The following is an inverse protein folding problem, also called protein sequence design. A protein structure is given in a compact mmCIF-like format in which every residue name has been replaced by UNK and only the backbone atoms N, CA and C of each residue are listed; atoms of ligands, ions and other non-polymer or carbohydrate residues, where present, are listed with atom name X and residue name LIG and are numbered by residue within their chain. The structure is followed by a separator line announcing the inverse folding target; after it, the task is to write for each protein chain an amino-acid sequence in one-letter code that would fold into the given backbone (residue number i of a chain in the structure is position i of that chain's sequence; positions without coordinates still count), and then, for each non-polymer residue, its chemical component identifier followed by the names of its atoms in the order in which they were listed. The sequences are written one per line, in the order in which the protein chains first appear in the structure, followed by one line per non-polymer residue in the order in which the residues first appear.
data_IF_158414477131
#
_entry.id   IF_158414477131
#
_cell.length_a   1.000
_cell.length_b   1.000
_cell.length_c   1.000
_cell.angle_alpha   90.00
_cell.angle_beta   90.00
_cell.angle_gamma   90.00
#
_symmetry.space_group_name_H-M   'P 1'
#
loop_
_entity.id
_entity.type
_entity.pdbx_description
1 polymer ?
#
# COMPACT_ATOMS: atom_id res chain seq x y z
N UNK A 1 0.34 -20.39 22.50
CA UNK A 1 -1.06 -21.28 21.38
C UNK A 1 -0.50 -20.94 20.44
N UNK A 2 -0.94 -22.51 19.70
CA UNK A 2 -1.16 -22.00 17.87
C UNK A 2 -2.38 -21.49 17.51
N UNK A 3 -2.26 -20.83 16.87
CA UNK A 3 -3.28 -20.39 15.67
C UNK A 3 -3.22 -20.13 14.13
N UNK A 4 -4.23 -20.53 13.22
CA UNK A 4 -4.12 -20.47 11.90
C UNK A 4 -4.41 -18.92 11.78
N UNK A 5 -3.69 -18.94 10.50
CA UNK A 5 -3.75 -16.88 10.30
C UNK A 5 -4.09 -17.15 8.59
N UNK A 6 -4.80 -16.16 8.53
CA UNK A 6 -4.94 -15.52 6.58
C UNK A 6 -3.83 -14.17 6.68
N UNK A 7 -2.76 -14.25 5.78
CA UNK A 7 -2.15 -13.48 6.60
C UNK A 7 -1.12 -12.38 4.77
N UNK A 8 -0.91 -11.28 4.97
CA UNK A 8 -0.96 -10.77 3.77
C UNK A 8 0.98 -10.25 4.31
N UNK A 9 1.93 -10.58 3.33
CA UNK A 9 3.48 -10.31 3.69
C UNK A 9 3.81 -8.76 3.42
N UNK A 10 3.93 -8.17 4.25
CA UNK A 10 4.32 -6.24 4.37
C UNK A 10 5.69 -6.55 3.61
N UNK A 11 6.37 -6.84 4.30
CA UNK A 11 7.98 -6.89 3.95
C UNK A 11 8.64 -7.69 5.35
N UNK A 12 9.94 -7.91 4.61
CA UNK A 12 10.99 -8.68 5.27
C UNK A 12 12.25 -7.99 5.58
N UNK A 13 12.73 -8.06 6.43
CA UNK A 13 13.87 -7.26 7.05
C UNK A 13 15.27 -8.35 7.85
N UNK A 14 16.23 -8.13 6.98
CA UNK A 14 17.09 -8.83 8.10
C UNK A 14 17.35 -8.68 9.35
N UNK A 15 17.25 -9.65 10.24
CA UNK A 15 17.02 -9.23 12.09
C UNK A 15 19.20 -9.84 12.28
N UNK A 16 19.59 -10.86 11.51
CA UNK A 16 20.65 -11.87 11.93
C UNK A 16 21.06 -12.72 10.72
N UNK A 17 22.25 -12.88 10.59
CA UNK A 17 22.80 -14.10 10.09
C UNK A 17 21.80 -15.36 9.58
N UNK A 18 21.13 -15.76 10.70
CA UNK A 18 20.42 -16.93 10.57
C UNK A 18 18.61 -16.51 10.37
N UNK A 19 17.92 -15.04 10.40
CA UNK A 19 16.86 -15.29 10.92
C UNK A 19 16.69 -13.61 10.35
N UNK A 20 15.66 -13.54 9.68
CA UNK A 20 14.83 -12.03 8.80
C UNK A 20 13.88 -12.29 9.74
N UNK A 21 13.03 -10.70 9.99
CA UNK A 21 11.76 -10.33 10.61
C UNK A 21 10.89 -10.22 9.89
N UNK A 22 10.31 -10.91 9.46
CA UNK A 22 8.56 -10.70 8.42
C UNK A 22 7.68 -9.53 8.79
N UNK A 23 6.64 -8.67 8.10
CA UNK A 23 6.00 -8.14 9.21
C UNK A 23 4.80 -8.77 8.02
N UNK A 24 3.32 -8.86 8.67
CA UNK A 24 2.23 -9.67 7.93
C UNK A 24 1.31 -9.01 8.57
N UNK A 25 0.42 -8.64 7.73
CA UNK A 25 -0.63 -7.97 7.91
C UNK A 25 -2.01 -9.24 8.39
N UNK A 26 -2.36 -9.56 9.22
CA UNK A 26 -3.30 -11.00 9.25
C UNK A 26 -4.92 -10.74 9.62
N UNK A 27 -5.75 -11.25 9.15
CA UNK A 27 -7.35 -11.13 8.91
C UNK A 27 -7.33 -11.19 10.69
N UNK A 28 -6.95 -12.03 10.83
CA UNK A 28 -7.29 -12.34 12.81
C UNK A 28 -6.87 -11.53 13.80
N UNK A 29 -5.53 -11.18 13.78
CA UNK A 29 -4.87 -10.63 14.26
C UNK A 29 -3.94 -9.09 13.72
N UNK A 30 -4.69 -8.61 13.45
CA UNK A 30 -4.26 -7.58 12.60
C UNK A 30 -2.32 -7.86 12.24
N UNK A 31 -1.54 -6.77 12.76
CA UNK A 31 -0.22 -6.36 11.99
C UNK A 31 0.69 -7.62 13.19
N UNK A 32 1.48 -8.34 12.61
CA UNK A 32 2.39 -9.09 13.57
C UNK A 32 3.76 -9.16 12.48
N UNK A 33 4.71 -9.63 13.81
CA UNK A 33 6.11 -9.31 13.49
C UNK A 33 6.42 -10.90 13.71
N UNK A 34 6.59 -12.21 12.69
CA UNK A 34 7.48 -13.10 12.29
C UNK A 34 9.13 -13.80 12.35
N UNK A 35 9.30 -14.90 13.07
CA UNK A 35 11.00 -15.07 12.39
C UNK A 35 10.37 -15.83 11.03
N UNK A 36 11.41 -15.32 10.27
CA UNK A 36 11.75 -16.33 8.94
C UNK A 36 13.10 -16.76 8.87
N UNK A 37 13.15 -17.95 8.40
CA UNK A 37 14.90 -18.39 8.72
C UNK A 37 15.62 -17.60 7.03
N UNK A 38 16.49 -17.05 7.55
CA UNK A 38 17.60 -16.43 6.99
C UNK A 38 18.42 -18.01 7.08
N UNK A 39 19.34 -17.85 5.07
CA UNK A 39 20.32 -18.60 4.62
C UNK A 39 20.37 -19.36 3.04
N UNK A 40 20.92 -20.12 2.89
CA UNK A 40 20.93 -21.11 2.03
C UNK A 40 20.48 -22.69 1.58
N UNK A 41 19.95 -22.81 2.76
CA UNK A 41 19.59 -24.16 2.87
C UNK A 41 18.24 -24.23 2.09
N UNK A 42 17.86 -25.15 1.48
CA UNK A 42 16.66 -25.17 0.72
C UNK A 42 15.26 -24.86 1.10
N UNK A 43 15.18 -24.91 2.52
CA UNK A 43 14.10 -25.14 3.53
C UNK A 43 13.95 -23.79 3.51
N UNK A 44 15.34 -22.70 3.77
CA UNK A 44 15.38 -21.58 4.31
C UNK A 44 14.70 -21.03 2.89
N UNK A 45 15.10 -21.14 1.78
CA UNK A 45 14.74 -20.38 0.16
C UNK A 45 13.20 -20.96 0.03
N UNK A 46 12.99 -21.87 0.18
CA UNK A 46 11.46 -21.87 0.00
C UNK A 46 10.58 -21.34 1.26
N UNK A 47 11.07 -20.87 2.20
CA UNK A 47 10.59 -20.15 3.11
C UNK A 47 10.23 -18.49 2.59
N UNK A 48 11.49 -17.95 2.36
CA UNK A 48 11.70 -16.74 1.86
C UNK A 48 11.00 -16.18 0.28
N UNK A 49 10.61 -17.30 -0.25
CA UNK A 49 9.73 -17.42 -1.61
C UNK A 49 8.75 -17.29 -1.14
N UNK A 50 8.47 -17.76 -0.56
CA UNK A 50 6.76 -17.72 0.46
C UNK A 50 6.16 -16.32 1.12
N UNK A 51 7.58 -15.78 1.14
CA UNK A 51 7.26 -14.46 2.20
C UNK A 51 7.36 -13.36 1.56
N UNK A 52 7.31 -14.03 -0.32
CA UNK A 52 7.51 -12.47 -1.13
C UNK A 52 6.62 -11.01 -0.45
N UNK A 53 7.10 -10.01 -0.84
CA UNK A 53 6.04 -8.74 -0.66
C UNK A 53 4.51 -9.23 -1.27
N UNK A 54 3.44 -8.75 -0.38
CA UNK A 54 2.20 -8.59 -0.50
C UNK A 54 1.83 -10.39 -1.25
N UNK A 55 3.04 -11.62 -1.22
CA UNK A 55 2.24 -12.61 -0.97
C UNK A 55 1.43 -13.01 0.20
N UNK A 56 -0.20 -13.57 -0.09
CA UNK A 56 -1.23 -14.06 0.54
C UNK A 56 -0.71 -15.57 0.82
N UNK A 57 -0.54 -15.53 2.14
CA UNK A 57 -0.48 -16.87 3.11
C UNK A 57 -1.21 -17.38 3.52
N UNK A 58 -1.15 -18.51 3.86
CA UNK A 58 -1.85 -19.49 5.44
C UNK A 58 -0.82 -20.06 6.26
N UNK A 59 -0.76 -19.99 7.82
CA UNK A 59 0.51 -20.62 8.17
C UNK A 59 -0.06 -20.62 9.57
N UNK A 60 0.56 -21.22 10.14
CA UNK A 60 -0.05 -21.11 11.78
C UNK A 60 1.54 -20.70 12.67
N UNK A 61 0.61 -19.45 13.81
CA UNK A 61 1.62 -18.69 14.19
C UNK A 61 1.28 -19.62 16.06
N UNK A 62 2.59 -19.37 16.36
CA UNK A 62 2.87 -19.76 17.82
C UNK A 62 2.74 -18.17 18.64
N UNK A 63 1.58 -17.90 18.98
CA UNK A 63 1.25 -16.33 19.46
C UNK A 63 1.98 -16.55 21.33
N UNK A 64 2.63 -15.82 21.52
CA UNK A 64 2.95 -16.07 22.66
C UNK A 64 2.65 -14.24 23.46
N UNK A 65 2.45 -14.51 24.46
CA UNK A 65 1.93 -13.04 25.45
C UNK A 65 3.13 -12.19 25.85
N UNK A 66 4.68 -13.41 25.97
CA UNK A 66 5.50 -12.44 26.40
C UNK A 66 6.33 -11.70 25.43
N UNK A 67 6.36 -12.55 24.04
CA UNK A 67 6.97 -11.61 22.78
C UNK A 67 6.35 -10.78 21.90
N UNK A 68 7.00 -9.64 21.02
CA UNK A 68 6.74 -9.22 20.11
C UNK A 68 6.89 -9.85 18.29
N UNK A 69 7.30 -10.53 18.50
CA UNK A 69 8.13 -11.58 17.26
C UNK A 69 7.63 -13.19 17.81
N UNK A 70 6.85 -13.43 17.01
CA UNK A 70 6.64 -14.78 17.13
C UNK A 70 6.81 -15.80 15.92
N UNK A 71 7.06 -16.88 16.12
CA UNK A 71 7.17 -18.19 15.44
C UNK A 71 6.05 -18.62 14.25
N UNK A 72 6.36 -18.37 13.01
CA UNK A 72 5.84 -18.74 12.04
C UNK A 72 6.26 -20.77 11.36
N UNK A 73 4.96 -21.24 11.49
CA UNK A 73 5.29 -22.75 10.67
C UNK A 73 4.33 -22.94 9.79
N UNK A 74 4.19 -24.46 8.73
CA UNK A 74 3.30 -24.39 8.11
C UNK A 74 2.67 -23.58 7.24
N UNK A 75 3.55 -22.77 6.50
CA UNK A 75 3.41 -21.82 5.36
C UNK A 75 3.23 -22.53 4.13
N UNK A 76 1.89 -21.95 3.96
CA UNK A 76 1.09 -22.29 2.21
C UNK A 76 0.70 -20.93 1.80
N UNK A 77 1.32 -21.06 0.40
CA UNK A 77 0.60 -19.72 -0.35
C UNK A 77 -1.00 -19.78 -0.65
N UNK A 78 -1.57 -19.35 -0.56
CA UNK A 78 -3.28 -19.53 -0.94
C UNK A 78 -3.48 -19.00 -2.34
N UNK A 79 -2.05 -18.36 -3.24
CA UNK A 79 -2.10 -18.01 -4.30
C UNK A 79 -0.74 -18.26 -4.66
N UNK A 80 -0.34 -18.69 -5.71
CA UNK A 80 0.97 -18.59 -6.62
C UNK A 80 1.04 -17.40 -8.02
N UNK A 81 1.00 -16.28 -7.35
CA UNK A 81 0.96 -15.53 -8.58
C UNK A 81 1.90 -15.34 -9.82
N UNK A 82 1.35 -14.86 -11.12
CA UNK A 82 1.50 -15.62 -12.55
C UNK A 82 2.27 -14.31 -13.01
N UNK A 83 2.38 -13.45 -12.69
CA UNK A 83 3.04 -11.88 -13.37
C UNK A 83 3.48 -11.21 -12.07
N UNK A 84 3.04 -11.32 -11.11
CA UNK A 84 2.80 -10.33 -9.90
C UNK A 84 5.02 -9.21 -10.24
N UNK A 85 5.72 -10.86 -9.93
CA UNK A 85 6.96 -10.91 -9.63
C UNK A 85 7.67 -10.96 -10.78
N UNK A 86 7.36 -10.87 -12.36
CA UNK A 86 7.80 -11.59 -13.40
C UNK A 86 7.16 -10.01 -14.47
N UNK A 87 6.66 -8.99 -14.67
CA UNK A 87 6.61 -8.16 -14.78
C UNK A 87 6.75 -6.97 -13.90
N UNK A 88 8.27 -6.16 -14.63
CA UNK A 88 8.62 -5.16 -14.33
C UNK A 88 7.90 -3.93 -13.73
N UNK A 89 6.86 -3.74 -14.28
CA UNK A 89 5.95 -2.58 -13.71
C UNK A 89 4.92 -2.96 -12.66
N UNK A 90 4.36 -4.38 -12.87
CA UNK A 90 3.63 -4.70 -11.38
C UNK A 90 4.88 -5.35 -10.41
N UNK A 91 5.83 -5.18 -10.43
CA UNK A 91 6.66 -5.96 -9.51
C UNK A 91 7.49 -4.40 -9.06
N UNK A 92 7.21 -3.23 -9.28
CA UNK A 92 7.63 -1.95 -8.62
C UNK A 92 6.42 -1.27 -8.33
N UNK A 93 5.04 -1.48 -8.57
CA UNK A 93 3.96 -1.41 -7.91
C UNK A 93 3.62 -2.54 -6.92
N UNK A 94 3.94 -3.38 -6.18
CA UNK A 94 4.23 -4.16 -5.47
C UNK A 94 5.15 -4.03 -4.39
N UNK A 95 6.18 -3.20 -4.77
CA UNK A 95 7.44 -3.19 -3.77
C UNK A 95 6.48 -1.67 -3.59
N UNK A 96 6.40 -0.45 -4.05
CA UNK A 96 6.01 1.08 -4.00
C UNK A 96 4.37 0.54 -2.12
N UNK A 97 3.67 -0.73 -3.13
CA UNK A 97 2.36 -0.72 -2.41
C UNK A 97 3.36 -1.67 -0.63
N UNK A 98 3.74 -2.33 -0.86
CA UNK A 98 4.38 -3.26 0.21
C UNK A 98 5.02 -2.14 1.28
N UNK A 99 5.71 -1.43 0.97
CA UNK A 99 6.68 -0.46 1.62
C UNK A 99 5.94 0.44 2.30
N UNK A 100 4.22 1.26 1.62
CA UNK A 100 3.97 2.31 2.00
C UNK A 100 2.63 1.27 2.90
N UNK A 101 2.12 0.15 2.83
CA UNK A 101 1.09 -0.92 4.03
C UNK A 101 2.38 -1.32 4.95
N UNK A 102 3.27 -1.32 5.11
CA UNK A 102 4.45 -1.74 6.12
C UNK A 102 4.16 -0.47 7.58
N UNK A 103 4.38 0.16 6.55
CA UNK A 103 4.04 2.22 7.13
C UNK A 103 2.53 2.35 7.74
N UNK A 104 1.92 1.79 7.23
CA UNK A 104 0.37 2.32 7.13
C UNK A 104 -0.14 1.80 8.24
N UNK A 105 0.12 0.26 8.20
CA UNK A 105 -0.33 -0.74 8.96
C UNK A 105 0.41 -1.08 10.39
N UNK A 106 1.63 -0.25 10.80
CA UNK A 106 2.65 -0.61 11.68
C UNK A 106 1.76 -0.96 13.05
N UNK A 107 0.70 -0.51 13.46
CA UNK A 107 0.41 -0.72 14.63
C UNK A 107 -1.08 -0.68 14.41
N UNK A 108 -1.73 -1.41 13.34
CA UNK A 108 -2.80 -1.75 12.78
C UNK A 108 -3.52 -2.84 13.42
N UNK A 109 -4.96 -2.60 14.36
CA UNK A 109 -5.61 -3.81 14.50
C UNK A 109 -6.28 -4.62 13.60
N UNK A 110 -6.78 -5.72 13.90
CA UNK A 110 -7.34 -6.93 12.49
C UNK A 110 -8.77 -5.67 12.14
N UNK A 111 -8.85 -5.87 10.62
CA UNK A 111 -9.67 -5.30 10.40
C UNK A 111 -10.59 -6.31 9.09
N UNK A 112 -11.15 -7.05 9.07
CA UNK A 112 -11.40 -8.07 8.11
C UNK A 112 -11.71 -7.28 6.64
N UNK A 113 -12.05 -6.42 6.63
CA UNK A 113 -12.78 -5.80 5.27
C UNK A 113 -11.49 -4.72 5.07
N UNK A 114 -10.72 -3.94 5.36
CA UNK A 114 -9.37 -4.02 5.02
C UNK A 114 -8.43 -4.97 4.44
N UNK A 115 -8.42 -6.21 4.68
CA UNK A 115 -7.71 -7.46 4.57
C UNK A 115 -8.41 -8.11 3.38
N UNK A 116 -9.30 -7.83 3.44
CA UNK A 116 -10.10 -8.26 2.65
C UNK A 116 -10.29 -7.54 0.92
N UNK A 117 -9.97 -5.69 0.77
CA UNK A 117 -9.55 -5.14 0.18
C UNK A 117 -8.35 -5.03 -0.50
N UNK A 118 -7.36 -5.21 0.59
CA UNK A 118 -5.78 -5.37 -0.09
C UNK A 118 -6.15 -6.78 -0.71
N UNK A 119 -6.37 -7.94 -0.63
CA UNK A 119 -5.85 -8.78 -1.14
C UNK A 119 -6.89 -9.26 -2.02
N UNK A 120 -7.93 -8.61 -2.26
CA UNK A 120 -8.56 -8.39 -3.63
C UNK A 120 -7.97 -7.38 -4.75
N UNK A 121 -7.34 -6.32 -4.21
CA UNK A 121 -6.55 -5.83 -4.68
C UNK A 121 -5.43 -6.34 -5.75
N UNK A 122 -4.40 -7.06 -4.73
CA UNK A 122 -3.35 -7.66 -4.94
C UNK A 122 -3.52 -9.10 -6.43
N UNK A 123 -5.17 -9.36 -6.08
CA UNK A 123 -5.37 -10.57 -7.02
C UNK A 123 -5.72 -9.86 -8.20
N UNK A 124 -6.26 -8.62 -8.63
CA UNK A 124 -6.49 -7.34 -9.55
C UNK A 124 -5.01 -6.94 -9.86
N UNK A 125 -4.11 -7.03 -9.68
CA UNK A 125 -3.39 -6.87 -10.09
C UNK A 125 -2.24 -7.55 -10.98
N UNK A 126 -2.69 -8.47 -10.10
CA UNK A 126 -1.71 -9.92 -10.95
C UNK A 126 -2.99 -10.46 -12.24
N UNK A 127 -3.94 -10.23 -12.14
CA UNK A 127 -4.89 -10.77 -13.10
C UNK A 127 -4.97 -9.97 -14.38
N UNK A 128 -4.72 -8.16 -14.15
CA UNK A 128 -4.53 -7.29 -15.25
C UNK A 128 -4.04 -7.47 -16.06
N UNK A 129 -3.83 -7.30 -17.63
CA UNK A 129 -3.06 -7.03 -18.47
C UNK A 129 -2.94 -6.08 -19.07
N UNK A 130 -4.12 -4.88 -18.85
CA UNK A 130 -4.25 -3.71 -19.06
C UNK A 130 -3.29 -2.86 -18.96
N UNK A 131 -2.23 -2.29 -19.81
CA UNK A 131 -1.26 -1.34 -19.37
C UNK A 131 -1.37 -0.11 -18.88
N UNK A 132 -2.36 0.50 -19.22
CA UNK A 132 -2.87 1.73 -18.53
C UNK A 132 -3.55 1.44 -17.05
N UNK A 133 -4.09 0.48 -17.33
CA UNK A 133 -4.62 -0.21 -15.72
C UNK A 133 -3.01 -0.47 -14.61
N UNK A 134 -2.28 -1.08 -15.00
CA UNK A 134 -1.48 -1.94 -14.32
C UNK A 134 -0.53 -0.32 -14.17
N UNK A 135 -0.10 0.90 -14.90
CA UNK A 135 0.60 2.13 -15.18
C UNK A 135 -0.08 2.65 -13.76
N UNK A 136 -1.82 2.80 -13.73
CA UNK A 136 -2.35 4.06 -12.73
C UNK A 136 -2.67 2.99 -11.80
N UNK A 137 -2.10 1.74 -11.12
CA UNK A 137 -3.07 0.99 -10.14
C UNK A 137 -2.74 1.88 -8.88
N UNK A 138 -1.60 1.79 -8.66
CA UNK A 138 -1.09 1.98 -7.33
C UNK A 138 -1.73 3.79 -7.20
N UNK A 139 -2.08 4.12 -7.99
CA UNK A 139 -3.10 5.49 -7.44
C UNK A 139 -4.36 5.49 -7.14
N UNK A 140 -5.10 4.53 -7.91
CA UNK A 140 -6.36 4.18 -7.83
C UNK A 140 -6.31 3.13 -6.99
N UNK A 141 -5.18 2.52 -6.10
CA UNK A 141 -5.55 1.48 -4.80
C UNK A 141 -5.23 2.70 -3.85
N UNK A 142 -4.20 3.76 -3.75
CA UNK A 142 -3.79 4.68 -2.98
C UNK A 142 -5.63 5.56 -2.50
N UNK A 143 -5.92 5.88 -4.04
CA UNK A 143 -7.49 6.72 -3.41
C UNK A 143 -8.37 5.76 -3.03
N UNK A 144 -8.68 4.23 -3.30
CA UNK A 144 -9.93 3.48 -2.62
C UNK A 144 -9.67 3.23 -1.46
N UNK A 145 -7.74 2.85 -0.74
CA UNK A 145 -7.60 3.02 0.80
C UNK A 145 -8.24 3.62 1.24
N UNK A 146 -8.00 4.78 1.01
CA UNK A 146 -7.96 6.71 1.73
C UNK A 146 -9.68 6.49 1.93
N UNK A 147 -10.70 6.30 1.20
CA UNK A 147 -12.07 5.96 1.71
C UNK A 147 -11.76 5.42 3.08
N UNK A 148 -11.44 4.12 2.86
CA UNK A 148 -11.36 3.17 3.63
C UNK A 148 -10.78 3.71 5.33
N UNK A 149 -9.61 4.22 4.86
CA UNK A 149 -9.01 5.04 6.24
C UNK A 149 -9.75 6.43 6.54
N UNK A 150 -10.88 6.64 6.43
CA UNK A 150 -11.26 7.82 6.88
C UNK A 150 -11.12 9.21 5.85
N UNK A 151 -9.92 8.79 5.11
CA UNK A 151 -9.57 10.13 5.01
C UNK A 151 -9.71 10.36 3.10
N UNK A 152 -10.74 10.31 3.00
CA UNK A 152 -10.97 10.39 1.27
C UNK A 152 -11.66 12.12 0.97
N UNK A 153 -10.22 12.44 0.51
CA UNK A 153 -10.69 14.13 -0.10
C UNK A 153 -12.40 14.41 -0.13
N UNK A 154 -13.04 15.26 0.10
CA UNK A 154 -13.83 15.40 0.52
C UNK A 154 -14.16 16.98 -0.63
N UNK A 155 -15.17 16.49 -1.83
CA UNK A 155 -15.51 17.31 -3.54
C UNK A 155 -16.32 17.68 -3.44
N UNK A 156 -17.40 17.17 -2.41
CA UNK A 156 -18.50 17.54 -2.89
C UNK A 156 -19.22 19.14 -3.18
N UNK A 157 -18.37 20.14 -2.28
CA UNK A 157 -18.60 21.83 -2.55
C UNK A 157 -18.00 22.06 -3.42
N UNK A 158 -16.78 21.12 -4.34
CA UNK A 158 -15.80 21.70 -5.19
C UNK A 158 -16.49 22.70 -6.02
N UNK A 159 -16.07 23.65 -6.38
CA UNK A 159 -15.87 24.96 -7.46
C UNK A 159 -14.81 25.48 -7.95
N UNK A 160 -15.15 25.83 -9.22
CA UNK A 160 -13.92 26.30 -9.66
C UNK A 160 -13.05 27.76 -8.83
N UNK A 161 -11.84 27.22 -8.85
CA UNK A 161 -10.72 28.38 -7.94
C UNK A 161 -10.46 27.68 -6.83
N UNK A 162 -11.39 26.96 -6.30
CA UNK A 162 -10.93 26.00 -4.93
C UNK A 162 -9.86 25.56 -5.19
N UNK A 163 -9.37 25.74 -3.71
CA UNK A 163 -7.54 24.68 -3.05
C UNK A 163 -8.31 23.79 -2.24
N UNK A 164 -7.39 22.38 -2.63
CA UNK A 164 -7.69 21.60 -1.49
C UNK A 164 -7.07 21.62 -0.53
N UNK A 165 -7.20 21.64 0.91
CA UNK A 165 -6.37 21.82 1.67
C UNK A 165 -6.57 20.38 2.75
N UNK A 166 -4.94 20.12 2.59
CA UNK A 166 -4.61 18.65 2.58
C UNK A 166 -4.57 18.19 4.22
N UNK A 167 -4.73 19.16 5.18
CA UNK A 167 -4.86 19.03 6.47
C UNK A 167 -6.47 18.62 7.01
N UNK A 168 -7.57 18.85 6.53
CA UNK A 168 -8.97 18.95 6.49
C UNK A 168 -9.29 18.25 5.68
N UNK A 169 -8.64 17.64 4.82
CA UNK A 169 -9.34 17.07 3.53
C UNK A 169 -10.51 17.52 2.70
N UNK A 170 -10.73 19.07 2.51
CA UNK A 170 -12.01 19.58 1.55
C UNK A 170 -11.36 20.42 1.23
N UNK A 171 -12.36 21.49 0.27
CA UNK A 171 -12.25 21.94 -0.84
C UNK A 171 -12.07 23.67 -0.10
N UNK A 172 -11.39 24.14 -0.29
CA UNK A 172 -12.20 25.50 0.31
C UNK A 172 -11.44 27.32 -0.61
N UNK A 173 -11.50 28.12 -0.79
CA UNK A 173 -11.50 29.38 -1.56
C UNK A 173 -9.84 29.60 -0.68
N UNK A 174 -8.79 30.26 -1.54
CA UNK A 174 -7.91 30.92 -0.96
C UNK A 174 -8.30 31.76 0.16
N UNK A 175 -9.05 32.53 -0.10
CA UNK A 175 -9.18 33.41 1.14
C UNK A 175 -9.51 33.51 2.53
N UNK A 176 -9.68 32.02 2.30
CA UNK A 176 -9.71 31.49 4.14
C UNK A 176 -8.16 30.78 4.84
N UNK A 177 -7.79 31.26 3.96
CA UNK A 177 -6.16 30.94 3.92
C UNK A 177 -5.13 30.75 4.93
N UNK A 178 -5.55 31.53 6.09
CA UNK A 178 -4.75 31.95 7.57
C UNK A 178 -4.82 30.46 8.37
N UNK A 179 -5.13 29.36 8.33
CA UNK A 179 -4.57 28.71 9.37
C UNK A 179 -4.02 27.22 8.67
N UNK A 180 -3.77 27.14 7.28
CA UNK A 180 -3.18 25.78 6.49
C UNK A 180 -1.88 25.49 6.51
N UNK A 181 -0.69 26.14 7.32
CA UNK A 181 0.34 26.41 7.29
C UNK A 181 1.83 25.27 5.91
N UNK A 182 0.88 25.90 4.88
CA UNK A 182 1.79 25.42 3.49
C UNK A 182 1.61 24.12 2.90
N UNK A 183 -0.34 23.64 3.82
CA UNK A 183 -0.50 22.31 3.18
C UNK A 183 -1.64 22.01 2.24
N UNK A 184 -1.69 22.95 1.09
CA UNK A 184 -2.85 23.27 0.26
C UNK A 184 -1.98 22.79 -1.37
N UNK A 185 -3.05 22.60 -1.64
CA UNK A 185 -2.57 22.26 -3.16
C UNK A 185 -3.14 23.58 -4.02
N UNK A 186 -2.39 24.07 -5.18
CA UNK A 186 -2.98 25.23 -5.38
C UNK A 186 -4.38 24.97 -6.32
N UNK A 187 -5.17 26.14 -7.03
CA UNK A 187 -6.19 25.65 -7.71
C UNK A 187 -6.51 25.17 -9.12
N UNK A 188 -5.40 25.18 -9.60
CA UNK A 188 -5.49 24.51 -10.59
C UNK A 188 -5.16 23.29 -10.43
N UNK A 189 -4.48 22.64 -9.73
CA UNK A 189 -3.94 21.57 -9.40
C UNK A 189 -5.21 20.98 -8.80
N UNK A 190 -5.50 21.40 -7.75
CA UNK A 190 -7.30 20.78 -7.10
C UNK A 190 -8.26 20.68 -8.09
N UNK A 191 -8.37 21.52 -9.33
CA UNK A 191 -9.49 20.75 -10.61
C UNK A 191 -9.33 19.80 -10.59
N UNK A 192 -8.16 18.95 -10.57
CA UNK A 192 -8.05 17.48 -10.85
C UNK A 192 -9.06 16.68 -9.77
N UNK A 193 -8.64 16.83 -8.50
CA UNK A 193 -9.26 15.91 -7.50
C UNK A 193 -10.51 15.35 -7.82
N UNK A 194 -11.24 15.84 -7.87
CA UNK A 194 -12.77 15.57 -8.10
C UNK A 194 -13.03 14.07 -9.28
N UNK A 195 -11.77 14.23 -10.19
CA UNK A 195 -12.00 13.30 -11.23
C UNK A 195 -10.64 12.35 -10.44
N UNK A 196 -10.06 12.28 -9.86
CA UNK A 196 -9.01 11.55 -9.26
C UNK A 196 -9.60 10.59 -8.43
N UNK A 197 -10.97 11.20 -7.58
CA UNK A 197 -11.57 10.49 -6.24
C UNK A 197 -12.74 9.66 -6.65
N UNK A 198 -12.89 9.51 -8.58
CA UNK A 198 -14.31 8.75 -8.76
C UNK A 198 -12.85 7.42 -9.51
N UNK A 199 -11.98 7.66 -9.72
CA UNK A 199 -10.51 6.55 -10.24
C UNK A 199 -11.31 5.27 -9.47
N UNK A 200 -11.21 4.00 -10.16
CA UNK A 200 -11.77 2.65 -9.24
C UNK A 200 -11.01 1.97 -10.68
N UNK A 201 -10.76 0.73 -10.13
CA UNK A 201 -9.99 -0.19 -11.15
C UNK A 201 -10.92 -1.05 -12.04
N UNK A 202 -12.10 -0.24 -12.42
CA UNK A 202 -12.79 -0.53 -13.75
C UNK A 202 -12.65 0.81 -14.75
N UNK A 203 -12.24 1.86 -14.65
CA UNK A 203 -11.91 2.93 -14.71
C UNK A 203 -10.67 3.35 -15.10
N UNK A 204 -9.78 3.27 -14.26
CA UNK A 204 -8.46 3.41 -14.04
C UNK A 204 -7.61 3.37 -15.45
N UNK A 205 -8.23 2.31 -16.18
CA UNK A 205 -7.08 2.16 -17.77
C UNK A 205 -7.57 3.07 -18.30
N UNK A 206 -8.52 4.23 -18.66
CA UNK A 206 -9.13 5.44 -19.33
C UNK A 206 -7.70 6.35 -19.26
N UNK A 207 -7.24 6.61 -18.33
CA UNK A 207 -6.58 7.82 -17.00
C UNK A 207 -5.70 7.67 -18.34
N UNK A 208 -5.09 8.95 -18.87
CA UNK A 208 -4.07 8.96 -19.87
C UNK A 208 -2.67 9.06 -19.02
N UNK A 209 -1.99 9.42 -17.57
CA UNK A 209 -1.14 10.28 -17.38
C UNK A 209 0.09 9.78 -17.78
N UNK A 210 0.96 10.92 -18.32
CA UNK A 210 2.84 10.68 -18.29
C UNK A 210 3.16 9.89 -17.28
N UNK A 211 4.45 9.63 -17.63
CA UNK A 211 4.99 9.33 -16.24
C UNK A 211 5.31 10.38 -15.11
N UNK A 212 5.42 11.59 -16.03
CA UNK A 212 5.40 12.95 -14.53
C UNK A 212 4.34 13.35 -13.91
N UNK A 213 3.38 13.29 -14.56
CA UNK A 213 2.13 13.18 -13.89
C UNK A 213 1.59 12.16 -12.98
N UNK A 214 1.88 11.09 -13.62
CA UNK A 214 2.13 9.99 -12.03
C UNK A 214 2.69 9.71 -11.28
N UNK A 215 3.83 10.24 -11.34
CA UNK A 215 5.09 10.74 -10.16
C UNK A 215 4.33 11.63 -9.23
N UNK A 216 3.99 12.99 -9.70
CA UNK A 216 3.58 14.48 -9.00
C UNK A 216 1.96 13.79 -8.46
N UNK A 217 1.19 12.86 -8.86
CA UNK A 217 0.19 12.65 -7.91
C UNK A 217 0.24 11.61 -6.92
N UNK A 218 1.41 10.94 -7.35
CA UNK A 218 1.60 10.00 -5.89
C UNK A 218 2.31 10.50 -5.00
N UNK A 219 3.17 11.56 -5.21
CA UNK A 219 3.78 12.15 -4.34
C UNK A 219 3.21 13.19 -3.38
N UNK A 220 2.44 13.79 -4.06
CA UNK A 220 1.20 14.46 -3.60
C UNK A 220 -0.06 13.76 -2.65
N UNK A 221 -0.59 12.15 -3.23
CA UNK A 221 -1.29 11.34 -2.43
C UNK A 221 -0.47 11.15 -0.98
N UNK A 222 1.13 10.52 -1.28
CA UNK A 222 1.79 9.65 -0.32
C UNK A 222 2.13 11.11 0.93
N UNK A 223 2.14 12.78 0.32
CA UNK A 223 1.90 13.51 1.60
C UNK A 223 1.04 13.65 1.96
N UNK A 224 0.10 13.81 1.45
CA UNK A 224 -1.53 13.55 1.87
C UNK A 224 -1.58 12.32 3.11
N UNK A 225 -1.14 11.30 2.91
CA UNK A 225 -1.04 9.99 3.99
C UNK A 225 -0.33 10.74 5.39
N UNK A 226 1.17 11.17 4.80
CA UNK A 226 1.75 11.45 5.91
C UNK A 226 1.53 12.40 6.72
N UNK A 227 0.35 13.64 6.40
CA UNK A 227 -0.57 14.17 7.28
C UNK A 227 -1.66 13.55 8.41
N UNK A 228 -1.87 12.42 8.07
CA UNK A 228 -2.90 11.63 8.58
C UNK A 228 -2.30 10.26 9.48
N UNK A 229 -1.32 9.79 8.17
CA UNK A 229 -0.46 8.79 9.39
C UNK A 229 1.11 9.11 9.02
N UNK A 230 1.62 9.04 10.32
CA UNK A 230 2.82 9.35 10.06
C UNK A 230 4.29 8.83 9.63
N UNK A 231 5.10 8.29 9.10
CA UNK A 231 5.74 8.38 8.27
C UNK A 231 5.30 7.55 6.91
N UNK A 232 4.00 7.61 6.57
CA UNK A 232 4.24 7.44 5.23
C UNK A 232 3.75 7.79 3.64
N UNK A 233 4.52 9.11 3.88
CA UNK A 233 4.99 10.57 3.21
C UNK A 233 6.33 9.90 2.66
N UNK A 234 7.11 9.56 3.28
CA UNK A 234 8.92 9.43 2.67
C UNK A 234 8.97 7.75 2.00
N UNK A 235 8.69 7.14 0.84
CA UNK A 235 8.94 5.83 1.36
C UNK A 235 10.38 5.50 -0.32
N UNK A 236 11.00 4.63 0.46
CA UNK A 236 12.14 4.80 -0.55
C UNK A 236 12.01 3.68 -1.68
N UNK A 237 10.91 3.30 -1.84
CA UNK A 237 10.80 2.74 -3.23
C UNK A 237 10.02 3.79 -4.02
N UNK A 238 9.74 4.22 -3.78
CA UNK A 238 9.20 5.78 -4.38
C UNK A 238 10.50 6.50 -5.95
N UNK A 239 11.42 6.50 -5.34
CA UNK A 239 12.52 6.77 -6.29
C UNK A 239 12.94 5.79 -7.32
N UNK A 240 12.85 4.13 -6.76
CA UNK A 240 13.01 3.13 -7.54
C UNK A 240 11.64 2.81 -8.48
N UNK A 241 10.64 3.27 -8.08
CA UNK A 241 9.23 3.60 -8.97
C UNK A 241 9.40 4.87 -9.73
N UNK A 242 10.23 6.32 -9.76
CA UNK A 242 10.27 6.97 -10.78
C UNK A 242 11.02 6.30 -11.86
N UNK A 243 12.00 5.81 -11.74
CA UNK A 243 13.31 5.70 -12.44
C UNK A 243 12.03 4.38 -13.69
N UNK A 244 11.44 3.37 -13.31
CA UNK A 244 10.40 2.48 -14.15
C UNK A 244 9.62 3.23 -14.88
N UNK A 245 8.78 4.19 -14.34
CA UNK A 245 7.71 5.12 -15.41
C UNK A 245 8.38 6.37 -16.22
N UNK A 246 9.28 7.14 -15.98
CA UNK A 246 10.27 7.91 -16.86
C UNK A 246 10.89 6.99 -18.07
#
# INVERSE_FOLDING_TARGET
MRENISGIVLGTVKHNDRHNISNIYTRERGRIAVLAPAGSSKKSRQTTARLQPLSIIEAQVNMSSTREIHNLSGIQPIRIWKTLYYDPVKSSVTMLLSEFLTRLLRDAPPEPRLWDFISNSIRLLDATDNRNSIANFHITFLISLSSMMGIQPDVSDYQDGMEFDMKSGVMAYPFNATTSGGYRIDATRSSFIPTLVRINYTNCGHFRFSGKERSEIVAAILKYYGLHFPGCDNLKSLDIFKEIFE
#
